data_IF_025891121192
#
_entry.id   IF_025891121192
#
_cell.length_a   1.000
_cell.length_b   1.000
_cell.length_c   1.000
_cell.angle_alpha   90.00
_cell.angle_beta   90.00
_cell.angle_gamma   90.00
#
_symmetry.space_group_name_H-M   'P 1'
#
loop_
_entity.id
_entity.type
_entity.pdbx_description
1 polymer ?
#
# COMPACT_ATOMS: atom_id res chain seq x y z
N UNK A 1 12.54 14.83 12.16
CA UNK A 1 11.63 15.59 12.29
C UNK A 1 10.66 15.16 12.11
N UNK A 2 10.31 13.58 11.08
CA UNK A 2 9.28 12.52 11.34
C UNK A 2 9.54 11.45 12.55
N UNK A 3 8.56 11.00 12.97
CA UNK A 3 8.80 10.17 14.13
C UNK A 3 8.18 8.63 13.66
N UNK A 4 7.03 8.57 13.06
CA UNK A 4 6.06 7.60 12.45
C UNK A 4 5.11 7.77 11.37
N UNK A 5 6.00 6.85 10.52
CA UNK A 5 5.81 7.03 9.02
C UNK A 5 4.87 6.17 8.53
N UNK A 6 4.31 6.21 7.98
CA UNK A 6 2.86 4.94 7.63
C UNK A 6 3.18 4.70 6.29
N UNK A 7 3.05 3.74 5.47
CA UNK A 7 3.31 2.83 4.34
C UNK A 7 2.03 1.74 4.14
N UNK A 8 1.02 2.75 3.71
CA UNK A 8 -0.28 1.55 3.02
C UNK A 8 0.42 1.16 2.15
N UNK A 9 0.66 -0.17 1.86
CA UNK A 9 1.17 -1.48 0.52
C UNK A 9 -0.47 -2.19 0.28
N UNK A 10 -0.44 -2.47 -0.71
CA UNK A 10 -1.26 -3.41 -1.85
C UNK A 10 -0.10 -4.34 -2.17
N UNK A 11 0.47 -3.95 -2.06
CA UNK A 11 1.77 -5.17 -2.85
C UNK A 11 1.87 -4.56 -4.34
N UNK A 12 1.90 -3.82 -4.48
CA UNK A 12 2.13 -3.29 -6.18
C UNK A 12 3.36 -2.36 -6.07
N UNK A 13 4.00 -2.62 -7.43
CA UNK A 13 5.58 -1.85 -7.97
C UNK A 13 5.16 -0.19 -7.15
N UNK A 14 4.34 0.18 -7.55
CA UNK A 14 4.23 1.50 -7.01
C UNK A 14 4.36 1.89 -4.89
N UNK A 15 3.73 0.80 -4.98
CA UNK A 15 3.47 0.55 -3.06
C UNK A 15 5.44 0.44 -2.92
N UNK A 16 5.53 -0.91 -3.40
CA UNK A 16 7.30 -1.14 -3.73
C UNK A 16 8.37 -0.01 -3.55
N UNK A 17 8.10 0.42 -4.91
CA UNK A 17 8.96 2.10 -4.87
C UNK A 17 8.71 2.88 -3.24
N UNK A 18 7.21 3.34 -3.05
CA UNK A 18 7.34 4.14 -1.50
C UNK A 18 7.52 3.64 -0.68
N UNK A 19 7.93 1.95 -0.60
CA UNK A 19 8.56 1.24 0.79
C UNK A 19 10.31 1.93 0.88
N UNK A 20 10.88 2.06 -0.53
CA UNK A 20 12.30 2.28 -0.36
C UNK A 20 12.25 3.91 -0.05
N UNK A 21 11.27 4.86 -0.76
CA UNK A 21 11.28 6.08 0.01
C UNK A 21 11.01 6.21 1.45
N UNK A 22 10.41 5.12 2.02
CA UNK A 22 10.02 5.35 3.17
C UNK A 22 11.16 5.36 4.34
N UNK A 23 11.98 3.68 3.72
CA UNK A 23 12.66 3.32 4.38
C UNK A 23 14.29 4.50 4.29
N UNK A 24 14.48 5.15 3.45
CA UNK A 24 15.29 6.39 3.24
C UNK A 24 14.61 7.39 4.14
N UNK A 25 13.66 7.74 4.39
CA UNK A 25 13.22 8.67 4.96
C UNK A 25 13.53 8.38 6.70
N UNK A 26 13.01 6.91 7.04
CA UNK A 26 13.17 6.22 7.89
C UNK A 26 14.31 6.68 8.44
N UNK A 27 15.75 6.20 8.03
CA UNK A 27 17.40 6.14 8.38
C UNK A 27 17.26 7.62 8.34
N UNK A 28 16.93 8.51 7.65
CA UNK A 28 17.25 9.92 7.83
C UNK A 28 16.76 10.34 8.61
N UNK A 29 15.86 9.94 9.24
CA UNK A 29 15.14 11.05 10.25
C UNK A 29 14.92 10.28 11.61
N UNK A 30 15.54 8.99 12.15
CA UNK A 30 15.38 7.60 13.07
C UNK A 30 14.02 7.85 13.21
N UNK A 31 12.94 7.43 12.58
CA UNK A 31 11.82 7.43 12.31
C UNK A 31 11.47 5.84 12.23
N UNK A 32 9.96 5.04 13.06
CA UNK A 32 9.49 4.13 12.64
C UNK A 32 8.78 3.89 11.85
N UNK A 33 8.73 2.72 10.79
CA UNK A 33 7.46 2.82 9.61
C UNK A 33 6.76 1.71 10.65
N UNK A 34 5.22 1.89 10.12
CA UNK A 34 4.13 1.33 10.30
C UNK A 34 3.70 1.15 8.46
N UNK A 35 3.99 -0.65 8.46
CA UNK A 35 3.12 -1.00 7.59
C UNK A 35 1.88 -1.06 7.15
N UNK A 36 0.75 -1.14 6.69
CA UNK A 36 -0.67 -1.20 6.74
C UNK A 36 -0.81 -1.55 5.22
N UNK A 37 -1.21 -3.25 5.43
CA UNK A 37 -2.34 -3.89 4.54
C UNK A 37 -3.86 -3.42 4.76
N UNK A 38 -4.41 -3.45 3.87
CA UNK A 38 -6.19 -3.59 3.88
C UNK A 38 -6.84 -4.10 3.28
N UNK A 39 -7.61 -5.35 3.47
CA UNK A 39 -8.31 -6.16 2.89
C UNK A 39 -9.53 -4.92 2.84
N UNK A 40 -9.80 -4.72 1.76
CA UNK A 40 -11.20 -3.98 1.27
C UNK A 40 -12.26 -4.69 0.90
N UNK A 41 -13.24 -4.95 1.44
CA UNK A 41 -13.88 -5.89 1.80
C UNK A 41 -15.38 -4.80 1.28
N UNK A 42 -15.19 -4.02 0.89
CA UNK A 42 -16.26 -3.02 0.56
C UNK A 42 -16.82 -3.94 -1.15
N UNK A 43 -15.99 -4.22 -2.44
CA UNK A 43 -15.98 -4.64 -3.01
C UNK A 43 -16.72 -6.08 -3.23
N UNK A 44 -16.88 -6.95 -2.00
CA UNK A 44 -17.24 -7.84 -2.60
C UNK A 44 -18.61 -8.22 -1.60
N UNK A 45 -19.58 -7.10 -0.84
CA UNK A 45 -20.64 -6.93 -0.06
C UNK A 45 -21.74 -7.80 -0.98
N UNK A 46 -21.50 -8.11 -2.33
CA UNK A 46 -22.52 -8.65 -3.02
C UNK A 46 -22.10 -10.30 -3.23
N UNK A 47 -21.21 -10.80 -2.68
CA UNK A 47 -21.10 -12.28 -2.91
C UNK A 47 -21.65 -12.80 -2.05
N UNK A 48 -22.28 -13.44 -2.58
CA UNK A 48 -23.38 -14.57 -1.68
C UNK A 48 -22.47 -16.02 -1.12
N UNK A 49 -21.62 -16.52 -2.21
CA UNK A 49 -20.70 -17.89 -1.68
C UNK A 49 -19.82 -18.09 -2.34
N UNK A 50 -18.38 -17.94 -1.44
CA UNK A 50 -16.87 -18.01 -1.73
C UNK A 50 -16.19 -16.32 -1.12
N UNK A 51 -17.62 -15.12 -0.44
CA UNK A 51 -16.59 -14.10 -0.10
C UNK A 51 -15.47 -14.42 0.79
N UNK A 52 -15.65 -15.71 1.73
CA UNK A 52 -14.62 -16.24 2.72
C UNK A 52 -13.75 -16.38 2.24
N UNK A 53 -13.24 -17.00 1.21
CA UNK A 53 -12.19 -17.74 -0.02
C UNK A 53 -11.57 -16.73 -0.37
N UNK A 54 -12.25 -15.51 -0.54
CA UNK A 54 -11.45 -13.96 -1.31
C UNK A 54 -10.74 -13.95 -0.16
N UNK A 55 -11.42 -13.22 0.92
CA UNK A 55 -10.94 -12.66 2.39
C UNK A 55 -9.67 -13.24 2.65
N UNK A 56 -9.85 -14.59 3.26
CA UNK A 56 -8.55 -15.45 3.00
C UNK A 56 -7.41 -15.23 2.41
N UNK A 57 -7.74 -15.29 0.84
CA UNK A 57 -6.47 -15.07 -0.05
C UNK A 57 -6.13 -13.66 0.34
N UNK A 58 -6.86 -12.91 0.24
CA UNK A 58 -6.49 -11.16 0.16
C UNK A 58 -5.35 -10.66 1.87
N UNK A 59 -6.13 -11.71 2.90
CA UNK A 59 -5.44 -11.61 3.88
C UNK A 59 -4.02 -12.34 3.88
N UNK A 60 -3.69 -13.43 3.29
CA UNK A 60 -2.79 -13.90 3.31
C UNK A 60 -1.64 -12.89 2.31
N UNK A 61 -2.19 -12.73 1.47
CA UNK A 61 -1.16 -11.34 0.24
C UNK A 61 -1.10 -10.03 1.19
N UNK A 62 -1.74 -9.50 2.28
CA UNK A 62 -1.14 -8.65 2.78
C UNK A 62 -0.15 -9.18 3.97
N UNK A 63 -0.37 -10.62 4.48
CA UNK A 63 0.48 -10.79 5.31
C UNK A 63 1.87 -11.02 4.57
N UNK A 64 1.89 -11.35 3.37
CA UNK A 64 2.96 -11.40 2.71
C UNK A 64 3.38 -9.99 2.28
N UNK A 65 2.37 -9.02 1.85
CA UNK A 65 3.12 -7.25 1.18
C UNK A 65 3.73 -6.92 2.92
N UNK A 66 3.05 -7.73 3.61
CA UNK A 66 3.79 -6.79 5.02
C UNK A 66 4.51 -7.11 5.83
N UNK A 67 4.97 -8.59 5.43
CA UNK A 67 6.27 -9.01 5.33
C UNK A 67 7.22 -8.30 5.14
N UNK A 68 6.90 -7.98 3.83
CA UNK A 68 8.16 -7.74 3.00
C UNK A 68 8.55 -6.43 3.52
N UNK A 69 7.69 -5.74 3.73
CA UNK A 69 8.36 -4.08 4.23
C UNK A 69 9.11 -4.47 5.41
N UNK A 70 8.47 -4.93 6.74
CA UNK A 70 8.88 -5.50 7.66
C UNK A 70 10.41 -5.76 7.42
N UNK A 71 10.92 -7.19 7.06
CA UNK A 71 12.09 -7.53 6.43
C UNK A 71 13.24 -6.57 5.78
N UNK A 72 12.36 -5.72 4.82
CA UNK A 72 13.06 -4.48 4.47
C UNK A 72 13.60 -3.74 5.57
N UNK A 73 12.78 -3.19 6.26
CA UNK A 73 13.04 -2.29 7.62
C UNK A 73 14.19 -2.77 8.60
N UNK A 74 14.07 -4.21 8.69
CA UNK A 74 14.78 -5.27 9.95
C UNK A 74 16.18 -5.27 8.97
N UNK A 75 16.26 -5.41 7.84
CA UNK A 75 17.94 -5.28 7.10
C UNK A 75 18.43 -3.58 7.32
N UNK A 76 17.46 -2.48 7.13
CA UNK A 76 18.11 -1.67 7.45
C UNK A 76 18.24 -1.46 8.90
N UNK A 77 17.98 -2.09 9.70
CA UNK A 77 17.77 -1.68 11.26
C UNK A 77 16.91 -0.56 11.90
N UNK A 78 15.42 -0.52 10.87
CA UNK A 78 14.71 0.41 11.09
C UNK A 78 13.70 -0.19 11.88
N UNK A 79 13.25 0.56 13.28
CA UNK A 79 12.08 -0.24 13.77
C UNK A 79 10.19 -0.51 13.41
N UNK A 80 9.80 -1.71 12.85
CA UNK A 80 8.79 -1.45 12.41
C UNK A 80 7.30 -1.95 12.87
N UNK A 81 6.17 -1.82 13.13
CA UNK A 81 5.39 -2.32 12.91
C UNK A 81 4.54 -2.62 11.56
N UNK A 82 3.85 -3.31 11.95
CA UNK A 82 3.33 -4.32 10.64
C UNK A 82 1.65 -4.84 11.12
N UNK A 83 0.66 -4.23 10.01
CA UNK A 83 -1.05 -4.73 10.73
C UNK A 83 -1.39 -4.79 8.98
N UNK A 84 -2.13 -5.65 8.90
CA UNK A 84 -3.58 -6.60 8.24
C UNK A 84 -4.53 -6.44 9.03
N UNK A 85 -5.49 -5.13 8.35
CA UNK A 85 -6.63 -4.79 8.59
C UNK A 85 -7.72 -5.11 7.54
N UNK A 86 -9.25 -5.45 8.03
CA UNK A 86 -10.37 -5.15 6.95
C UNK A 86 -11.48 -4.38 6.97
N UNK A 87 -11.56 -3.47 6.02
CA UNK A 87 -12.48 -2.73 5.69
C UNK A 87 -12.14 -1.81 4.64
N UNK A 88 -13.08 -0.72 4.56
CA UNK A 88 -12.43 0.56 3.21
C UNK A 88 -11.44 0.93 3.54
N UNK A 89 -10.28 1.06 2.29
CA UNK A 89 -8.91 1.31 2.55
C UNK A 89 -8.65 2.49 2.89
N UNK A 90 -9.35 3.80 2.51
CA UNK A 90 -9.12 4.95 2.80
C UNK A 90 -9.57 5.24 4.30
N UNK A 91 -10.63 4.63 4.71
CA UNK A 91 -10.69 4.98 6.02
C UNK A 91 -10.14 4.27 7.07
N UNK A 92 -9.42 2.79 6.68
CA UNK A 92 -8.96 2.52 7.57
C UNK A 92 -7.61 3.15 7.81
N UNK A 93 -6.80 3.57 6.43
CA UNK A 93 -5.93 4.33 6.56
C UNK A 93 -5.65 5.23 7.12
N UNK A 94 -7.00 6.04 7.10
CA UNK A 94 -7.39 7.63 8.33
C UNK A 94 -7.21 7.42 9.52
N UNK A 95 -7.93 6.28 10.22
CA UNK A 95 -8.41 5.31 11.51
C UNK A 95 -6.87 5.67 11.99
N UNK A 96 -6.02 4.80 10.89
CA UNK A 96 -4.76 4.43 11.48
C UNK A 96 -3.93 5.28 11.85
N UNK A 97 -4.04 6.56 10.79
CA UNK A 97 -2.96 7.46 11.27
C UNK A 97 -3.34 8.43 12.49
N UNK A 98 -5.05 8.34 12.70
CA UNK A 98 -5.62 8.90 14.15
C UNK A 98 -4.93 8.21 15.24
N UNK A 99 -4.81 6.97 15.18
CA UNK A 99 -4.93 6.15 16.08
C UNK A 99 -2.99 5.83 16.56
N UNK A 100 -2.20 6.22 15.77
CA UNK A 100 -0.77 5.69 15.90
C UNK A 100 0.06 7.07 15.82
N UNK A 101 -0.71 7.98 16.21
CA UNK A 101 0.85 9.38 16.18
C UNK A 101 1.26 9.54 14.62
N UNK A 102 1.09 9.43 13.69
CA UNK A 102 1.58 9.05 12.36
C UNK A 102 1.60 10.52 12.24
N UNK A 103 2.84 11.32 11.97
CA UNK A 103 3.16 12.04 11.33
C UNK A 103 3.75 12.33 10.13
N UNK A 104 3.96 11.14 9.21
CA UNK A 104 3.85 11.28 7.54
C UNK A 104 2.94 10.21 7.02
N UNK A 105 2.88 9.87 5.78
CA UNK A 105 1.98 8.97 5.02
C UNK A 105 3.29 8.90 3.92
N UNK A 106 3.48 7.58 3.32
CA UNK A 106 4.48 7.58 2.26
C UNK A 106 3.66 6.17 1.39
N UNK A 107 3.18 7.20 0.36
CA UNK A 107 2.36 5.66 -0.54
C UNK A 107 2.57 5.59 -2.07
N UNK A 108 2.25 4.61 -2.72
CA UNK A 108 2.41 4.94 -4.37
C UNK A 108 1.20 5.49 -5.09
N UNK A 109 1.41 6.24 -6.27
CA UNK A 109 0.35 7.10 -6.93
C UNK A 109 -0.72 5.99 -6.87
N UNK A 110 -0.62 5.01 -7.71
CA UNK A 110 -1.64 3.51 -8.31
C UNK A 110 -1.55 2.66 -7.25
N UNK A 111 -2.78 1.94 -7.18
CA UNK A 111 -2.79 0.27 -7.06
C UNK A 111 -2.71 -0.69 -7.95
N UNK A 112 -2.92 -1.66 -7.89
CA UNK A 112 -2.58 -2.62 -8.74
C UNK A 112 -3.55 -2.59 -9.88
N UNK A 113 -4.12 -1.89 -10.24
CA UNK A 113 -5.28 -1.36 -11.06
C UNK A 113 -5.17 -0.37 -12.48
N UNK A 114 -3.86 -0.47 -12.06
CA UNK A 114 -2.70 0.62 -13.12
C UNK A 114 -3.70 1.60 -14.08
N UNK A 115 -4.31 2.80 -13.15
CA UNK A 115 -5.03 3.44 -14.33
C UNK A 115 -4.24 4.41 -15.23
N UNK A 116 -3.99 4.84 -16.58
CA UNK A 116 -3.47 5.98 -17.37
C UNK A 116 -2.88 6.59 -16.59
N UNK A 117 -1.49 6.94 -16.86
CA UNK A 117 -0.36 8.04 -16.29
C UNK A 117 -0.72 9.14 -15.96
N UNK A 118 -1.68 9.68 -15.82
CA UNK A 118 -2.00 10.80 -15.91
C UNK A 118 -3.37 11.33 -14.55
N UNK A 119 -3.92 9.92 -13.81
CA UNK A 119 -4.50 9.72 -12.94
C UNK A 119 -4.21 8.96 -11.29
N UNK A 120 -4.26 10.37 -10.69
CA UNK A 120 -3.94 9.67 -8.85
C UNK A 120 -5.28 8.35 -8.54
N UNK A 121 -4.53 7.46 -8.07
CA UNK A 121 -5.79 6.04 -7.96
C UNK A 121 -6.42 6.80 -6.68
N UNK A 122 -7.57 5.81 -6.74
CA UNK A 122 -9.05 6.51 -6.09
C UNK A 122 -8.94 6.37 -4.41
N UNK A 123 -7.95 5.35 -4.32
CA UNK A 123 -7.55 5.81 -2.47
C UNK A 123 -6.72 6.67 -2.33
N UNK A 124 -5.08 6.90 -2.94
CA UNK A 124 -4.49 7.54 -2.95
C UNK A 124 -5.23 8.92 -2.92
N UNK A 125 -5.52 9.54 -3.93
CA UNK A 125 -7.03 10.57 -4.32
C UNK A 125 -7.64 11.27 -2.78
N UNK A 126 -8.47 10.29 -1.75
CA UNK A 126 -8.54 10.27 -0.98
C UNK A 126 -7.98 10.63 0.28
N UNK A 127 -7.04 9.73 0.64
CA UNK A 127 -6.08 9.87 1.86
C UNK A 127 -5.42 11.36 1.44
N UNK A 128 -4.77 11.92 0.37
CA UNK A 128 -4.33 13.10 -0.20
C UNK A 128 -5.14 14.12 0.26
N UNK A 129 -6.90 14.25 0.43
CA UNK A 129 -7.44 14.74 0.46
C UNK A 129 -8.15 14.91 1.92
N UNK A 130 -7.42 13.63 2.53
CA UNK A 130 -8.55 14.02 3.87
C UNK A 130 -7.60 13.45 5.11
N UNK A 131 -6.09 13.62 4.62
CA UNK A 131 -4.83 13.55 5.57
C UNK A 131 -4.71 14.78 6.42
N UNK A 132 -4.79 14.65 7.43
CA UNK A 132 -4.24 15.23 8.83
C UNK A 132 -2.95 15.80 8.85
N UNK A 133 -2.07 14.74 7.85
CA UNK A 133 -0.54 14.43 8.28
C UNK A 133 -0.08 15.07 6.36
N UNK A 134 0.91 15.14 6.40
CA UNK A 134 1.58 15.53 5.20
C UNK A 134 1.30 13.92 4.61
N UNK A 135 1.48 13.58 3.21
CA UNK A 135 1.06 12.41 2.19
C UNK A 135 2.31 12.85 0.83
N UNK A 136 3.17 12.30 0.93
CA UNK A 136 4.34 12.17 0.19
C UNK A 136 3.51 10.86 -1.07
N UNK A 137 3.27 11.02 -1.64
CA UNK A 137 3.32 10.11 -3.28
C UNK A 137 4.53 9.71 -4.19
N UNK A 138 4.38 8.58 -4.46
CA UNK A 138 5.94 8.11 -5.05
C UNK A 138 5.04 7.82 -6.23
N UNK A 139 5.75 8.05 -7.90
CA UNK A 139 5.14 7.75 -9.02
C UNK A 139 6.37 6.55 -9.18
N UNK A 140 5.47 5.36 -9.95
CA UNK A 140 6.83 4.72 -11.43
C UNK A 140 7.32 5.44 -12.21
N UNK A 141 8.36 4.97 -12.76
CA UNK A 141 9.10 5.64 -13.43
C UNK A 141 8.64 5.12 -15.17
N UNK A 142 8.37 5.99 -16.05
CA UNK A 142 8.03 5.69 -17.47
C UNK A 142 8.64 4.40 -17.66
N UNK A 143 9.79 4.07 -17.64
CA UNK A 143 9.91 2.70 -18.13
C UNK A 143 9.81 1.15 -17.47
N UNK A 144 9.28 1.56 -15.82
CA UNK A 144 8.82 0.47 -14.75
C UNK A 144 7.04 0.35 -14.57
N UNK A 145 6.40 1.28 -15.35
CA UNK A 145 4.99 1.43 -15.39
C UNK A 145 4.86 0.80 -16.99
N UNK A 146 5.26 0.70 -17.91
CA UNK A 146 5.46 0.13 -19.09
C UNK A 146 5.70 -2.13 -19.28
N UNK A 147 6.86 -1.98 -18.14
CA UNK A 147 7.16 -3.30 -17.64
C UNK A 147 6.10 -3.64 -16.81
N UNK A 148 5.17 -2.82 -16.23
CA UNK A 148 4.10 -3.05 -15.10
C UNK A 148 2.33 -3.46 -15.76
N UNK A 149 2.21 -2.48 -16.78
CA UNK A 149 1.31 -2.96 -17.56
C UNK A 149 1.53 -4.15 -18.54
N UNK A 150 2.57 -4.38 -18.91
CA UNK A 150 3.11 -6.16 -19.95
C UNK A 150 2.99 -7.00 -18.96
N UNK A 151 3.20 -6.69 -17.96
CA UNK A 151 2.97 -8.07 -16.62
C UNK A 151 1.58 -8.51 -16.28
N UNK A 152 0.83 -7.30 -16.12
CA UNK A 152 -0.28 -7.05 -15.90
C UNK A 152 -1.29 -8.03 -17.22
N UNK A 153 -1.05 -7.61 -18.32
CA UNK A 153 -1.33 -8.08 -19.77
C UNK A 153 -1.35 -9.57 -19.82
N UNK A 154 -0.36 -9.88 -19.84
CA UNK A 154 0.19 -11.54 -19.99
C UNK A 154 -0.66 -11.87 -18.85
N UNK A 155 -0.77 -11.64 -17.70
CA UNK A 155 -1.72 -12.51 -16.66
C UNK A 155 -3.05 -12.86 -17.19
N UNK A 156 -3.82 -11.51 -17.71
CA UNK A 156 -4.91 -11.87 -17.67
C UNK A 156 -5.64 -12.38 -19.27
N UNK A 157 -4.20 -12.83 -20.69
CA UNK A 157 -4.11 -13.59 -21.21
C UNK A 157 -4.22 -15.11 -20.75
N UNK A 158 -3.67 -15.63 -19.64
CA UNK A 158 -3.35 -16.75 -19.32
C UNK A 158 -4.63 -17.24 -18.56
N UNK A 159 -5.76 -16.05 -18.37
CA UNK A 159 -7.17 -16.57 -17.47
C UNK A 159 -8.17 -16.93 -18.63
N UNK A 160 -8.17 -16.99 -20.13
CA UNK A 160 -8.62 -17.06 -20.67
C UNK A 160 -9.12 -18.93 -21.53
N UNK A 161 -7.75 -19.41 -21.55
CA UNK A 161 -8.11 -20.69 -21.37
C UNK A 161 -8.44 -21.70 -20.60
#
# INVERSE_FOLDING_TARGET
>A
MYREILVPTDGSKAAERAIDHALDLAETYDARIHALYVVDTSIYTSLDAGADVVIDALEREGDAATRHVREAAEEAGIDVQAEVVTGTAYRSIREYIDGHDIDLVVMGTHGRTGLSHYLLGSVTERVVRTSPVPVLTIRLDDDEENEADAADEATDADAEE
#
